data_IF_125550991561
#
_entry.id   IF_125550991561
#
_cell.length_a   1.000
_cell.length_b   1.000
_cell.length_c   1.000
_cell.angle_alpha   90.00
_cell.angle_beta   90.00
_cell.angle_gamma   90.00
#
_symmetry.space_group_name_H-M   'P 1'
#
loop_
_entity.id
_entity.type
_entity.pdbx_description
1 polymer ?
#
# COMPACT_ATOMS: atom_id res chain seq x y z
N UNK A 1 -3.89 -5.93 8.34
CA UNK A 1 -4.61 -5.46 9.41
C UNK A 1 -5.44 -7.08 9.90
N UNK A 2 -5.23 -7.02 11.41
CA UNK A 2 -6.45 -8.21 11.94
C UNK A 2 -7.25 -8.59 10.16
N UNK A 3 -7.55 -9.88 10.35
CA UNK A 3 -8.34 -10.05 9.46
C UNK A 3 -9.73 -9.27 9.60
N UNK A 4 -10.55 -9.24 8.16
CA UNK A 4 -11.49 -8.13 8.16
C UNK A 4 -12.32 -8.25 9.33
N UNK A 5 -12.94 -9.70 9.96
CA UNK A 5 -13.27 -9.40 10.87
C UNK A 5 -12.95 -9.16 12.09
N UNK A 6 -11.54 -8.68 12.58
CA UNK A 6 -10.95 -8.06 13.83
C UNK A 6 -10.80 -8.92 14.95
N UNK A 7 -10.32 -10.44 13.86
CA UNK A 7 -9.85 -11.42 15.02
C UNK A 7 -8.56 -12.06 14.06
N UNK A 8 -7.42 -12.38 15.34
CA UNK A 8 -5.98 -12.75 14.85
C UNK A 8 -5.71 -13.46 15.75
N UNK A 9 -5.22 -14.96 15.51
CA UNK A 9 -4.71 -16.36 16.19
C UNK A 9 -5.66 -16.59 16.83
N UNK A 10 -6.96 -16.30 16.40
CA UNK A 10 -8.76 -16.70 17.05
C UNK A 10 -9.00 -15.77 18.11
N UNK A 11 -8.28 -14.81 18.59
CA UNK A 11 -8.69 -13.73 19.48
C UNK A 11 -8.90 -12.57 18.96
N UNK A 12 -9.99 -11.87 19.91
CA UNK A 12 -10.35 -10.49 19.26
C UNK A 12 -8.77 -9.17 19.17
N UNK A 13 -9.36 -8.63 18.40
CA UNK A 13 -7.95 -7.44 18.51
C UNK A 13 -8.42 -6.05 19.34
N UNK A 14 -8.44 -5.94 20.40
CA UNK A 14 -8.60 -5.01 21.10
C UNK A 14 -7.79 -3.52 20.58
N UNK A 15 -6.34 -3.30 20.38
CA UNK A 15 -5.88 -2.03 20.01
C UNK A 15 -4.53 -2.97 18.58
N UNK A 16 -4.39 -1.40 18.26
CA UNK A 16 -3.02 -1.82 17.41
C UNK A 16 -2.68 -0.18 17.51
N UNK A 17 -0.93 -0.27 16.86
CA UNK A 17 -0.24 1.02 16.74
C UNK A 17 1.15 0.02 15.78
N UNK A 18 1.72 1.62 15.13
CA UNK A 18 2.82 0.84 14.14
C UNK A 18 3.51 0.36 15.49
N UNK A 19 4.28 -0.64 15.12
CA UNK A 19 5.66 -1.02 16.24
C UNK A 19 6.69 -0.05 15.64
N UNK A 20 7.49 0.28 17.73
CA UNK A 20 8.84 0.54 17.21
C UNK A 20 9.77 -0.21 16.57
N UNK A 21 10.83 0.76 16.10
CA UNK A 21 12.09 0.54 15.48
C UNK A 21 13.19 0.19 16.43
N UNK A 22 14.18 -1.05 16.60
CA UNK A 22 15.41 -0.70 17.24
C UNK A 22 16.58 0.66 17.68
N UNK A 23 15.66 1.57 16.95
CA UNK A 23 16.54 2.73 16.63
C UNK A 23 15.57 4.02 17.12
N UNK A 24 14.51 3.26 17.65
CA UNK A 24 13.67 4.57 18.34
C UNK A 24 14.25 5.14 19.62
N UNK A 25 13.95 6.39 19.91
CA UNK A 25 14.26 6.97 21.10
C UNK A 25 13.19 7.43 21.66
N UNK A 26 12.92 7.74 23.55
CA UNK A 26 12.22 8.36 23.71
C UNK A 26 12.35 9.85 23.08
N UNK A 27 13.17 10.77 22.80
CA UNK A 27 13.04 12.09 21.78
C UNK A 27 12.88 12.14 20.27
N UNK A 28 13.38 11.33 20.20
CA UNK A 28 12.67 10.62 18.69
C UNK A 28 12.57 9.44 18.31
N UNK A 29 10.88 9.12 18.04
CA UNK A 29 10.23 7.45 18.27
C UNK A 29 10.03 7.70 16.61
N UNK A 30 10.72 6.18 16.56
CA UNK A 30 10.93 5.83 14.96
C UNK A 30 10.31 4.49 15.01
N UNK A 31 9.13 4.53 13.70
CA UNK A 31 8.53 3.37 13.85
C UNK A 31 8.64 2.71 12.86
N UNK A 32 8.22 1.16 12.41
CA UNK A 32 8.15 0.72 11.28
C UNK A 32 7.28 1.09 10.53
N UNK A 33 7.26 1.35 9.01
CA UNK A 33 5.84 1.55 7.96
C UNK A 33 5.05 0.52 7.89
N UNK A 34 5.42 -0.93 8.31
CA UNK A 34 4.68 -1.99 7.48
C UNK A 34 4.38 -2.95 8.75
N UNK A 35 4.85 -2.61 10.07
CA UNK A 35 4.69 -3.84 11.19
C UNK A 35 4.03 -3.20 12.51
N UNK A 36 2.96 -3.97 12.77
CA UNK A 36 1.91 -3.63 13.75
C UNK A 36 1.99 -4.16 14.84
N UNK A 37 2.21 -3.33 16.19
CA UNK A 37 2.18 -3.96 17.50
C UNK A 37 0.69 -3.84 17.70
N UNK A 38 -0.04 -5.17 18.06
CA UNK A 38 -1.21 -5.57 18.36
C UNK A 38 -1.87 -6.18 19.81
N UNK A 39 -2.64 -5.89 20.24
CA UNK A 39 -2.99 -6.24 21.27
C UNK A 39 -4.11 -6.76 21.24
N UNK A 40 -4.54 -7.96 21.90
CA UNK A 40 -5.19 -9.19 21.60
C UNK A 40 -5.93 -9.05 23.06
N UNK A 41 -7.57 -9.83 23.21
CA UNK A 41 -8.01 -10.06 24.12
C UNK A 41 -8.11 -10.22 25.49
N UNK A 42 -6.84 -11.57 25.65
CA UNK A 42 -6.23 -12.24 26.44
C UNK A 42 -5.02 -11.21 26.63
N UNK A 43 -4.88 -9.83 26.59
CA UNK A 43 -4.16 -8.78 27.07
C UNK A 43 -2.48 -9.40 26.78
N UNK A 44 -2.53 -10.72 25.48
CA UNK A 44 -1.04 -10.45 24.56
C UNK A 44 -1.06 -9.61 23.71
N UNK A 45 0.64 -9.18 23.63
CA UNK A 45 0.66 -8.30 22.33
C UNK A 45 1.45 -9.52 21.33
N UNK A 46 1.26 -9.10 20.28
CA UNK A 46 1.60 -9.90 18.68
C UNK A 46 1.97 -8.71 17.86
N UNK A 47 3.29 -9.28 16.99
CA UNK A 47 3.30 -8.50 15.96
C UNK A 47 2.73 -8.88 14.67
N UNK A 48 2.60 -7.77 13.78
CA UNK A 48 1.58 -8.43 12.79
C UNK A 48 2.10 -7.34 11.64
N UNK A 49 1.55 -7.58 10.68
CA UNK A 49 2.01 -7.02 9.23
C UNK A 49 1.00 -6.33 9.01
N UNK A 50 1.09 -4.94 8.18
CA UNK A 50 0.36 -4.03 7.95
C UNK A 50 -1.20 -4.50 7.12
N UNK A 51 -1.05 -5.63 6.28
CA UNK A 51 -1.54 -5.87 4.97
C UNK A 51 -3.11 -7.10 5.56
N UNK A 52 -4.05 -6.42 4.60
CA UNK A 52 -5.29 -7.06 5.01
C UNK A 52 -4.92 -8.68 4.54
N UNK A 53 -5.75 -9.39 5.42
CA UNK A 53 -6.24 -10.89 5.77
C UNK A 53 -4.70 -11.66 6.00
N UNK A 54 -3.79 -10.79 6.42
CA UNK A 54 -2.20 -11.32 6.05
C UNK A 54 -2.25 -11.83 8.15
N UNK A 55 -2.83 -13.71 8.68
CA UNK A 55 -2.66 -13.78 10.05
C UNK A 55 -0.88 -14.47 10.33
N UNK A 56 0.04 -13.44 9.54
CA UNK A 56 0.94 -13.59 9.91
C UNK A 56 1.70 -13.10 11.48
N UNK A 57 2.23 -13.73 12.36
CA UNK A 57 2.23 -13.08 13.95
C UNK A 57 3.69 -13.36 14.13
N UNK A 58 4.51 -12.38 14.71
CA UNK A 58 5.42 -13.10 15.90
C UNK A 58 5.66 -12.06 17.01
N UNK A 59 6.65 -13.02 18.11
CA UNK A 59 6.93 -11.99 19.22
C UNK A 59 7.21 -10.66 19.30
N UNK A 60 7.90 -10.69 18.03
CA UNK A 60 8.70 -9.09 17.90
C UNK A 60 8.43 -8.51 16.89
N UNK A 61 8.35 -7.15 16.34
CA UNK A 61 8.51 -6.57 15.05
C UNK A 61 9.97 -6.96 14.17
N UNK A 62 11.02 -6.79 14.26
CA UNK A 62 12.10 -8.02 13.95
C UNK A 62 11.59 -9.17 13.27
N UNK A 63 10.71 -10.29 13.70
CA UNK A 63 10.80 -11.62 13.02
C UNK A 63 9.35 -11.09 11.58
N UNK A 64 8.60 -9.79 11.88
CA UNK A 64 7.64 -9.68 11.25
C UNK A 64 8.26 -9.03 9.88
N UNK A 65 9.00 -7.91 10.21
CA UNK A 65 10.07 -6.73 9.13
C UNK A 65 10.15 -7.81 7.72
N UNK A 66 10.84 -8.95 8.11
CA UNK A 66 10.97 -9.67 6.77
C UNK A 66 10.09 -10.35 5.85
N UNK A 67 9.17 -10.41 6.49
CA UNK A 67 7.43 -11.16 6.06
C UNK A 67 6.94 -9.98 5.20
N UNK A 68 6.93 -8.84 5.21
CA UNK A 68 6.20 -7.34 4.78
C UNK A 68 6.70 -7.53 3.35
N UNK A 69 7.88 -8.01 2.86
CA UNK A 69 8.21 -7.73 1.65
C UNK A 69 7.56 -9.01 0.66
N UNK A 70 6.62 -9.88 1.14
CA UNK A 70 5.94 -10.99 0.53
C UNK A 70 4.73 -10.37 0.10
N UNK A 71 4.20 -9.38 0.76
CA UNK A 71 2.71 -8.36 0.57
C UNK A 71 3.36 -7.39 -0.42
N UNK A 72 4.62 -6.98 -0.52
CA UNK A 72 4.86 -6.03 -1.62
C UNK A 72 4.47 -6.09 -2.99
N UNK A 73 3.59 -5.81 -3.58
CA UNK A 73 3.54 -5.78 -4.46
C UNK A 73 4.77 -6.02 -5.39
N UNK A 74 5.12 -6.76 -6.06
CA UNK A 74 6.18 -6.41 -6.86
C UNK A 74 5.99 -5.50 -7.53
N UNK A 75 6.32 -4.51 -7.89
CA UNK A 75 6.74 -3.14 -8.02
C UNK A 75 7.63 -3.76 -9.17
N UNK A 76 6.73 -4.17 -10.50
CA UNK A 76 7.41 -4.85 -11.66
C UNK A 76 7.86 -3.60 -11.99
N UNK A 77 9.35 -4.05 -11.62
CA UNK A 77 10.52 -2.81 -12.40
C UNK A 77 10.36 -3.90 -13.87
N UNK A 78 9.60 -3.28 -14.91
CA UNK A 78 8.72 -3.62 -15.97
C UNK A 78 9.39 -5.14 -16.41
N UNK A 79 9.04 -6.02 -16.02
CA UNK A 79 9.65 -7.50 -16.21
C UNK A 79 9.61 -7.10 -17.88
N UNK A 80 10.24 -7.20 -18.31
CA UNK A 80 10.68 -7.76 -19.81
C UNK A 80 9.36 -8.18 -20.71
N UNK A 81 8.95 -7.45 -20.91
CA UNK A 81 7.22 -7.94 -21.13
C UNK A 81 7.23 -9.17 -21.81
N UNK A 82 6.38 -9.84 -21.33
CA UNK A 82 6.73 -11.77 -21.29
C UNK A 82 6.24 -11.53 -22.99
N UNK A 83 7.49 -12.21 -23.48
CA UNK A 83 7.78 -12.69 -24.75
C UNK A 83 6.28 -13.20 -25.30
N UNK A 84 5.62 -12.55 -26.04
CA UNK A 84 4.36 -13.00 -26.59
C UNK A 84 4.51 -14.67 -26.53
N UNK A 85 3.49 -15.42 -25.93
CA UNK A 85 3.43 -16.51 -25.74
C UNK A 85 2.49 -16.73 -26.76
N UNK A 86 3.13 -17.53 -27.93
CA UNK A 86 2.11 -18.35 -29.38
C UNK A 86 1.16 -18.76 -28.45
N UNK A 87 -0.32 -18.25 -28.36
CA UNK A 87 -1.32 -18.39 -28.41
C UNK A 87 -1.53 -19.63 -29.68
N UNK A 88 -1.71 -20.64 -29.04
CA UNK A 88 -2.35 -21.68 -30.40
C UNK A 88 -3.63 -21.83 -30.09
N UNK A 89 -4.51 -21.24 -31.74
CA UNK A 89 -5.35 -21.23 -31.70
C UNK A 89 -5.97 -22.12 -32.16
N UNK A 90 -4.96 -23.03 -33.09
CA UNK A 90 -5.91 -23.94 -33.29
C UNK A 90 -6.54 -25.14 -31.99
N UNK A 91 -6.20 -25.22 -30.74
CA UNK A 91 -6.56 -26.22 -29.86
C UNK A 91 -8.07 -25.03 -29.04
N UNK A 92 -8.29 -23.72 -29.86
CA UNK A 92 -9.77 -23.82 -29.66
C UNK A 92 -10.89 -23.91 -30.30
N UNK A 93 -12.17 -23.85 -29.16
CA UNK A 93 -12.92 -23.79 -29.71
C UNK A 93 -13.63 -22.06 -30.43
N UNK A 94 -14.94 -22.25 -31.43
CA UNK A 94 -14.82 -21.35 -31.71
C UNK A 94 -15.67 -20.22 -30.95
N UNK A 95 -16.66 -20.84 -29.47
CA UNK A 95 -16.97 -20.42 -28.37
C UNK A 95 -15.89 -19.33 -28.00
N UNK A 96 -14.47 -20.08 -27.53
CA UNK A 96 -13.73 -19.75 -26.43
C UNK A 96 -13.04 -18.53 -27.49
N UNK A 97 -12.88 -18.82 -29.18
CA UNK A 97 -12.40 -17.63 -29.66
C UNK A 97 -13.21 -16.42 -29.44
N UNK A 98 -14.68 -16.28 -29.26
CA UNK A 98 -15.34 -15.26 -29.62
C UNK A 98 -15.38 -14.72 -27.83
N UNK A 99 -15.05 -15.64 -27.30
CA UNK A 99 -15.08 -14.74 -25.61
C UNK A 99 -13.71 -14.48 -25.50
N UNK A 100 -12.90 -15.07 -25.99
CA UNK A 100 -11.57 -14.11 -25.66
C UNK A 100 -11.49 -12.85 -26.57
N UNK A 101 -12.07 -12.51 -28.02
CA UNK A 101 -12.33 -11.74 -29.05
C UNK A 101 -13.05 -10.69 -28.30
N UNK A 102 -13.89 -11.11 -27.30
CA UNK A 102 -14.76 -9.97 -26.27
C UNK A 102 -14.39 -9.27 -25.29
N UNK A 103 -13.38 -9.88 -24.45
CA UNK A 103 -12.23 -9.83 -23.39
C UNK A 103 -11.50 -9.15 -23.69
N UNK A 104 -10.45 -9.21 -24.82
CA UNK A 104 -9.75 -8.32 -25.43
C UNK A 104 -10.18 -6.98 -25.63
N UNK A 105 -11.49 -7.06 -25.88
CA UNK A 105 -12.48 -5.83 -26.53
C UNK A 105 -12.72 -4.86 -25.01
N UNK A 106 -12.97 -5.16 -24.21
CA UNK A 106 -13.22 -4.96 -22.58
C UNK A 106 -11.82 -4.77 -22.20
N UNK A 107 -10.83 -5.20 -22.36
CA UNK A 107 -9.58 -4.91 -21.73
C UNK A 107 -9.08 -3.64 -22.54
N UNK A 108 -9.16 -3.61 -23.42
CA UNK A 108 -8.69 -2.32 -24.33
C UNK A 108 -9.53 -0.88 -23.83
N UNK A 109 -10.94 -0.88 -23.94
CA UNK A 109 -11.75 -0.05 -23.29
C UNK A 109 -10.95 0.64 -21.67
N UNK A 110 -11.02 -0.64 -20.88
CA UNK A 110 -10.48 -0.67 -19.54
C UNK A 110 -9.10 -0.08 -19.86
N UNK A 111 -8.21 -0.61 -20.22
CA UNK A 111 -6.80 0.25 -20.29
C UNK A 111 -7.08 1.82 -20.88
N UNK A 112 -7.75 2.61 -21.88
CA UNK A 112 -7.77 3.19 -22.07
C UNK A 112 -8.46 4.48 -21.32
N UNK A 113 -9.57 4.17 -20.38
CA UNK A 113 -10.08 4.24 -19.28
C UNK A 113 -9.24 4.97 -18.52
N UNK A 114 -8.39 3.98 -17.93
CA UNK A 114 -7.21 3.82 -16.71
C UNK A 114 -6.80 5.08 -16.98
N UNK A 115 -5.85 4.99 -18.42
CA UNK A 115 -5.32 5.64 -18.80
C UNK A 115 -5.27 7.92 -18.99
N UNK A 116 -6.79 7.83 -19.66
CA UNK A 116 -7.65 8.96 -18.71
C UNK A 116 -7.58 9.40 -17.94
N UNK A 117 -7.55 8.78 -16.48
CA UNK A 117 -7.73 8.70 -15.53
C UNK A 117 -6.58 8.82 -14.81
N UNK A 118 -5.44 7.90 -15.02
CA UNK A 118 -4.08 8.47 -15.11
C UNK A 118 -3.52 10.28 -15.32
N UNK A 119 -3.73 10.55 -16.38
CA UNK A 119 -3.38 11.92 -17.18
C UNK A 119 -3.97 13.00 -16.35
N UNK A 120 -4.92 12.89 -15.99
CA UNK A 120 -6.56 13.41 -15.24
C UNK A 120 -5.42 14.00 -13.80
N UNK A 121 -5.13 12.71 -12.91
CA UNK A 121 -4.92 13.14 -11.65
C UNK A 121 -3.23 13.05 -11.71
N UNK A 122 -2.68 13.31 -12.75
CA UNK A 122 -0.78 13.54 -13.10
C UNK A 122 -1.00 15.36 -12.94
N UNK A 123 -2.50 15.63 -13.93
CA UNK A 123 -2.50 17.02 -13.52
C UNK A 123 -3.27 17.45 -12.52
N UNK A 124 -4.01 17.11 -11.94
CA UNK A 124 -3.80 17.53 -10.59
C UNK A 124 -2.90 17.66 -9.61
N UNK A 125 -2.40 16.65 -9.75
CA UNK A 125 -1.05 16.83 -9.32
C UNK A 125 0.09 17.76 -9.16
N UNK A 126 -0.02 17.91 -10.63
CA UNK A 126 0.76 19.16 -10.87
C UNK A 126 0.68 20.14 -10.88
N UNK A 127 -1.14 20.35 -10.72
CA UNK A 127 -1.70 22.08 -10.04
C UNK A 127 -1.44 22.09 -8.60
N UNK A 128 -1.14 20.61 -7.82
CA UNK A 128 -1.18 21.11 -5.94
C UNK A 128 -0.51 21.18 -5.80
N UNK A 129 0.79 20.48 -6.46
CA UNK A 129 2.39 20.84 -5.92
C UNK A 129 2.78 22.27 -5.76
N UNK A 130 2.55 23.32 -6.38
CA UNK A 130 3.01 24.68 -6.38
C UNK A 130 1.82 25.53 -5.15
N UNK A 131 0.77 24.67 -4.93
CA UNK A 131 -0.44 25.57 -4.36
C UNK A 131 0.68 24.92 -3.00
N UNK A 132 0.62 23.41 -2.73
CA UNK A 132 1.10 23.32 -1.87
C UNK A 132 2.55 23.95 -1.09
N UNK A 133 3.52 24.12 -2.08
CA UNK A 133 4.83 24.89 -1.90
C UNK A 133 4.35 26.13 -1.16
N UNK A 134 3.64 27.23 -1.84
CA UNK A 134 2.99 28.57 -1.35
C UNK A 134 2.39 28.34 -0.07
N UNK A 135 1.57 27.10 0.27
CA UNK A 135 1.45 27.40 1.86
C UNK A 135 2.37 26.99 2.85
N UNK A 136 3.43 26.13 2.28
CA UNK A 136 4.32 25.83 3.41
C UNK A 136 4.88 27.05 3.56
N UNK A 137 5.28 28.19 2.66
CA UNK A 137 6.03 29.13 2.55
C UNK A 137 5.68 29.83 2.97
N UNK A 138 4.15 30.23 3.21
CA UNK A 138 3.06 31.13 3.69
C UNK A 138 3.39 31.39 5.08
N UNK A 139 2.98 29.79 5.83
CA UNK A 139 3.27 29.07 6.91
C UNK A 139 4.70 29.35 7.45
N UNK A 140 5.61 29.32 7.08
CA UNK A 140 6.89 29.49 7.45
C UNK A 140 7.17 30.73 8.10
N UNK A 141 6.49 31.83 7.24
CA UNK A 141 6.55 33.34 7.14
C UNK A 141 5.96 33.42 8.37
N UNK A 142 4.65 33.47 8.80
CA UNK A 142 3.61 33.62 9.74
C UNK A 142 4.21 33.14 10.98
N UNK A 143 5.09 31.46 10.93
CA UNK A 143 5.84 31.17 12.18
C UNK A 143 7.00 32.35 13.05
N UNK A 144 7.61 32.29 11.29
CA UNK A 144 8.92 33.39 11.72
C UNK A 144 8.35 34.94 12.98
N UNK A 145 7.20 35.59 11.58
CA UNK A 145 6.95 36.99 12.51
C UNK A 145 6.39 36.14 14.03
N UNK A 146 5.58 35.32 14.41
CA UNK A 146 5.18 35.23 15.70
C UNK A 146 6.53 34.88 16.19
N UNK A 147 7.61 33.90 16.40
CA UNK A 147 8.60 34.18 16.74
C UNK A 147 9.32 35.35 17.11
N UNK A 148 9.40 36.12 15.96
CA UNK A 148 10.00 37.76 16.20
C UNK A 148 9.48 38.65 17.13
N UNK A 149 8.25 38.68 17.35
CA UNK A 149 7.06 39.59 17.96
C UNK A 149 7.34 38.86 19.25
N UNK A 150 7.40 37.90 19.89
CA UNK A 150 7.91 37.33 21.06
C UNK A 150 8.85 37.75 21.71
#
# INVERSE_FOLDING_TARGET
MATTNGILNGLKVESFDFAETPRSTPEDRRYYKEVLEVLLEDGSVVYNCVWPECEFTRSSASGVWPHTKVHKPQTDTPSKAPAPAEIDVTALTIAELVERAQHATRYRSDRDAALKKLSKAERELGELKPRLRKAEQALKTIRTAFTAAA
#
